data_IF_667221320487
#
_entry.id   IF_667221320487
#
_cell.length_a   1.000
_cell.length_b   1.000
_cell.length_c   1.000
_cell.angle_alpha   90.00
_cell.angle_beta   90.00
_cell.angle_gamma   90.00
#
_symmetry.space_group_name_H-M   'P 1'
#
loop_
_entity.id
_entity.type
_entity.pdbx_description
1 polymer ?
#
# COMPACT_ATOMS: atom_id res chain seq x y z
N UNK A 1 21.70 4.57 -1.03
CA UNK A 1 20.35 4.80 -2.38
C UNK A 1 19.17 4.63 -1.92
N UNK A 2 18.17 5.54 -2.77
CA UNK A 2 16.98 5.24 -1.86
C UNK A 2 16.11 3.67 -2.94
N UNK A 3 15.40 3.19 -1.76
CA UNK A 3 14.47 1.81 -2.86
C UNK A 3 13.39 2.42 -3.17
N UNK A 4 12.71 2.07 -4.01
CA UNK A 4 11.54 2.60 -4.54
C UNK A 4 10.61 1.52 -4.46
N UNK A 5 9.46 2.00 -3.95
CA UNK A 5 8.50 1.03 -3.95
C UNK A 5 8.22 -0.05 -4.72
N UNK A 6 7.98 0.26 -6.07
CA UNK A 6 7.86 -0.67 -7.03
C UNK A 6 9.49 -1.97 -7.07
N UNK A 7 10.63 -1.24 -6.47
CA UNK A 7 11.96 -2.45 -6.59
C UNK A 7 11.52 -3.17 -4.72
N UNK A 8 10.81 -2.47 -3.93
CA UNK A 8 10.35 -3.18 -3.00
C UNK A 8 9.76 -4.26 -3.67
N UNK A 9 8.64 -4.12 -3.83
CA UNK A 9 7.79 -5.05 -4.37
C UNK A 9 8.34 -6.09 -5.57
N UNK A 10 8.99 -5.81 -6.70
CA UNK A 10 9.89 -6.68 -7.57
C UNK A 10 10.94 -7.63 -6.36
N UNK A 11 11.56 -7.23 -5.84
CA UNK A 11 12.30 -8.08 -4.75
C UNK A 11 11.41 -8.90 -3.74
N UNK A 12 10.17 -8.43 -3.15
CA UNK A 12 9.04 -8.98 -2.40
C UNK A 12 8.65 -10.23 -3.37
N UNK A 13 8.17 -10.23 -4.55
CA UNK A 13 7.74 -10.94 -5.35
C UNK A 13 9.00 -12.07 -6.21
N UNK A 14 10.04 -11.88 -6.30
CA UNK A 14 11.14 -12.35 -7.29
C UNK A 14 11.38 -13.98 -5.59
N UNK A 15 11.11 -12.81 -4.45
CA UNK A 15 12.13 -13.72 -3.05
C UNK A 15 10.59 -14.57 -2.45
N UNK A 16 9.31 -14.34 -3.01
CA UNK A 16 8.29 -15.32 -2.62
C UNK A 16 7.70 -16.57 -3.57
N UNK A 17 8.71 -16.19 -4.44
CA UNK A 17 8.77 -17.72 -5.75
C UNK A 17 10.13 -18.66 -5.04
N UNK A 18 10.31 -18.23 -3.96
CA UNK A 18 11.63 -19.10 -3.72
C UNK A 18 11.75 -19.32 -1.78
N UNK A 19 10.79 -18.58 -1.44
CA UNK A 19 10.76 -18.67 -0.17
C UNK A 19 8.77 -18.72 0.23
N UNK A 20 9.14 -19.33 1.46
CA UNK A 20 7.29 -19.20 1.54
C UNK A 20 7.15 -18.31 2.68
N UNK A 21 5.79 -17.47 2.76
CA UNK A 21 5.53 -16.48 3.38
C UNK A 21 5.72 -16.52 5.07
N UNK A 22 5.77 -15.79 5.38
CA UNK A 22 6.06 -16.11 7.01
C UNK A 22 4.69 -16.46 7.68
N UNK A 23 4.43 -16.34 8.95
CA UNK A 23 2.87 -16.81 9.13
C UNK A 23 1.85 -15.78 8.50
N UNK A 24 1.93 -14.63 8.95
CA UNK A 24 1.10 -13.86 8.34
C UNK A 24 1.06 -13.62 7.30
N UNK A 25 1.69 -14.70 6.28
CA UNK A 25 1.22 -14.46 4.60
C UNK A 25 1.72 -13.51 3.93
N UNK A 26 3.06 -12.53 4.68
CA UNK A 26 3.37 -11.62 4.11
C UNK A 26 4.70 -11.51 4.23
N UNK A 27 5.36 -10.65 3.25
CA UNK A 27 6.78 -10.85 2.92
C UNK A 27 7.08 -9.59 2.49
N UNK A 28 7.49 -8.74 4.08
CA UNK A 28 8.04 -7.55 3.45
C UNK A 28 9.52 -7.04 3.34
N UNK A 29 9.81 -5.59 2.61
CA UNK A 29 11.08 -5.23 2.27
C UNK A 29 10.90 -3.38 2.94
N UNK A 30 11.81 -3.23 3.99
CA UNK A 30 12.04 -1.85 4.37
C UNK A 30 12.87 -1.45 3.28
N UNK A 31 12.12 0.18 2.67
CA UNK A 31 12.74 1.29 2.56
C UNK A 31 13.95 1.92 2.78
N UNK A 32 14.62 1.79 2.07
CA UNK A 32 16.11 2.07 2.29
C UNK A 32 16.24 3.47 3.58
N UNK A 33 15.82 4.61 2.65
CA UNK A 33 15.71 6.11 2.78
C UNK A 33 14.85 6.91 4.48
N UNK A 34 13.88 5.98 4.96
CA UNK A 34 13.01 6.18 6.50
C UNK A 34 13.87 5.74 7.15
N UNK A 35 14.87 6.58 7.28
CA UNK A 35 15.31 6.49 8.86
C UNK A 35 14.65 6.41 10.18
N UNK A 36 13.66 7.41 10.14
CA UNK A 36 12.92 8.10 11.31
C UNK A 36 11.40 7.37 11.37
N UNK A 37 11.05 6.25 10.05
CA UNK A 37 9.69 6.25 9.75
C UNK A 37 9.85 4.75 9.06
N UNK A 38 9.10 4.10 9.29
CA UNK A 38 9.52 2.41 9.17
C UNK A 38 8.48 2.00 7.93
N UNK A 39 8.42 2.14 6.25
CA UNK A 39 7.66 2.13 5.37
C UNK A 39 7.96 0.68 4.86
N UNK A 40 7.55 -0.33 4.45
CA UNK A 40 7.50 -1.81 3.79
C UNK A 40 6.62 -1.62 2.55
N UNK A 41 7.33 -2.39 1.48
CA UNK A 41 6.68 -2.63 0.40
C UNK A 41 6.66 -4.09 0.45
N UNK A 42 5.85 -4.89 -0.27
CA UNK A 42 5.66 -6.06 0.05
C UNK A 42 4.71 -7.00 -0.42
N UNK A 43 4.51 -8.33 -0.36
CA UNK A 43 3.30 -9.31 -1.01
C UNK A 43 2.65 -9.72 0.09
N UNK A 44 1.27 -10.13 -0.57
CA UNK A 44 0.60 -11.03 0.40
C UNK A 44 1.10 -12.72 -0.01
N UNK A 45 0.15 -13.77 0.16
CA UNK A 45 0.29 -15.00 0.11
C UNK A 45 0.01 -15.46 -1.21
N UNK A 46 -0.91 -14.04 -1.54
CA UNK A 46 -1.37 -14.19 -3.35
C UNK A 46 -0.39 -13.80 -4.25
N UNK A 47 0.83 -12.78 -3.51
CA UNK A 47 1.40 -11.92 -4.43
C UNK A 47 0.75 -10.76 -5.00
N UNK A 48 -0.38 -10.50 -4.27
CA UNK A 48 -1.03 -8.89 -4.27
C UNK A 48 0.09 -7.99 -3.57
N UNK A 49 0.39 -7.08 -4.22
CA UNK A 49 1.47 -5.76 -3.88
C UNK A 49 0.67 -4.84 -2.99
N UNK A 50 1.75 -4.95 -1.32
CA UNK A 50 1.17 -4.18 -0.25
C UNK A 50 2.20 -3.34 -0.03
N UNK A 51 1.54 -1.55 0.37
CA UNK A 51 2.57 -1.09 0.97
C UNK A 51 2.00 -0.93 2.79
N UNK A 52 2.99 -0.91 3.72
CA UNK A 52 2.96 -0.97 5.15
C UNK A 52 3.46 0.30 5.51
N UNK A 53 2.85 0.62 6.94
CA UNK A 53 3.51 1.60 7.37
C UNK A 53 3.58 1.47 8.61
N UNK A 54 4.74 1.52 9.48
CA UNK A 54 4.45 1.07 10.63
C UNK A 54 4.55 2.02 11.82
N UNK A 55 3.60 2.64 12.85
CA UNK A 55 3.12 3.16 13.53
C UNK A 55 3.17 2.44 15.08
N UNK A 56 3.62 3.55 16.20
CA UNK A 56 3.41 3.10 17.55
C UNK A 56 2.62 2.65 18.01
N UNK A 57 1.12 3.55 18.37
CA UNK A 57 -0.35 3.17 18.50
C UNK A 57 -1.24 2.98 17.18
N UNK A 58 -1.88 2.01 17.88
CA UNK A 58 -3.30 1.42 17.83
C UNK A 58 -3.60 2.79 16.48
N UNK A 59 -3.87 2.66 14.71
CA UNK A 59 -4.69 3.88 13.77
C UNK A 59 -5.77 3.67 14.07
N UNK A 60 -6.58 4.86 13.96
CA UNK A 60 -8.17 4.75 13.85
C UNK A 60 -8.37 4.10 12.24
N UNK A 61 -9.60 3.05 12.23
CA UNK A 61 -9.76 2.17 10.87
C UNK A 61 -10.26 3.49 10.07
N UNK A 62 -10.25 3.35 8.79
CA UNK A 62 -10.55 4.24 8.04
C UNK A 62 -11.63 3.41 6.71
N UNK A 63 -13.11 3.95 6.96
CA UNK A 63 -13.43 3.31 5.68
C UNK A 63 -13.58 3.43 4.36
N UNK A 64 -12.68 2.13 3.96
CA UNK A 64 -12.35 2.43 2.71
C UNK A 64 -13.21 1.28 1.97
N UNK A 65 -14.55 1.91 1.04
CA UNK A 65 -15.01 0.30 -0.11
C UNK A 65 -14.50 0.72 -1.90
N UNK A 66 -13.68 -0.59 -1.82
CA UNK A 66 -13.13 -0.25 -2.79
C UNK A 66 -12.92 -1.70 -3.48
N UNK A 67 -12.96 -1.77 -4.52
CA UNK A 67 -12.72 -3.32 -5.33
C UNK A 67 -11.51 -3.50 -5.15
N UNK A 68 -10.73 -2.64 -5.75
CA UNK A 68 -9.56 -2.39 -5.70
C UNK A 68 -8.43 -2.57 -5.03
N UNK A 69 -8.99 -1.77 -4.02
CA UNK A 69 -7.87 -1.25 -2.99
C UNK A 69 -8.35 -2.06 -1.61
N UNK A 70 -7.56 -2.55 -0.83
CA UNK A 70 -7.98 -2.83 0.62
C UNK A 70 -7.14 -1.88 1.85
N UNK A 71 -7.66 -1.34 2.87
CA UNK A 71 -6.88 -0.91 3.68
C UNK A 71 -7.64 -1.97 5.16
N UNK A 72 -6.26 -2.34 6.18
CA UNK A 72 -6.33 -2.65 7.33
C UNK A 72 -5.25 -2.32 7.95
N UNK A 73 -5.39 -2.87 9.74
CA UNK A 73 -4.06 -2.57 10.28
C UNK A 73 -4.02 -4.33 10.74
N UNK A 74 -2.52 -4.23 11.43
CA UNK A 74 -1.71 -5.75 11.54
C UNK A 74 -1.17 -4.70 12.48
N UNK A 75 -1.58 -6.00 13.66
CA UNK A 75 -0.40 -5.57 14.81
C UNK A 75 0.92 -6.70 14.43
N UNK A 76 1.93 -5.40 14.70
CA UNK A 76 3.50 -6.39 14.17
C UNK A 76 3.78 -7.14 15.16
N UNK A 77 3.70 -8.65 15.28
CA UNK A 77 4.10 -9.45 16.20
C UNK A 77 5.51 -9.06 16.93
N UNK A 78 6.26 -9.08 18.27
CA UNK A 78 7.33 -9.13 18.51
C UNK A 78 7.55 -7.97 18.51
N UNK A 79 7.20 -6.55 18.18
CA UNK A 79 7.17 -5.32 17.88
C UNK A 79 6.02 -4.27 18.41
N UNK A 80 5.50 -4.31 19.75
CA UNK A 80 4.86 -3.21 20.06
C UNK A 80 4.34 -2.04 19.29
N UNK A 81 4.48 -2.21 18.20
CA UNK A 81 3.53 -1.27 16.70
C UNK A 81 2.39 -2.25 16.23
N UNK A 82 2.19 -1.42 15.01
CA UNK A 82 1.14 -1.85 14.41
C UNK A 82 1.94 -1.37 13.20
N UNK A 83 1.09 -1.97 12.26
CA UNK A 83 1.02 -1.60 10.70
C UNK A 83 0.11 -1.04 9.94
N UNK A 84 -0.25 0.30 9.04
CA UNK A 84 -1.45 0.36 8.49
C UNK A 84 -0.92 -0.31 6.83
N UNK A 85 -1.54 -1.07 6.00
CA UNK A 85 -1.27 -1.63 4.99
C UNK A 85 -2.72 -1.17 4.34
N UNK A 86 -2.22 -1.33 3.22
CA UNK A 86 -2.40 -0.77 1.59
C UNK A 86 -2.18 -2.05 0.96
N UNK A 87 -3.43 -2.75 0.67
CA UNK A 87 -3.25 -3.62 -0.23
C UNK A 87 -4.13 -3.34 -1.51
N UNK A 88 -3.63 -3.67 -2.77
CA UNK A 88 -3.83 -3.58 -4.44
C UNK A 88 -4.26 -4.77 -4.99
N UNK A 89 -5.61 -5.08 -4.82
CA UNK A 89 -6.34 -5.95 -5.40
C UNK A 89 -6.15 -6.41 -7.13
N UNK A 90 -5.95 -5.51 -7.58
CA UNK A 90 -6.38 -5.40 -9.01
C UNK A 90 -4.96 -5.15 -9.80
N UNK A 91 -4.20 -5.68 -10.59
CA UNK A 91 -3.05 -5.88 -10.69
C UNK A 91 -2.77 -4.73 -11.85
N UNK A 92 -3.75 -4.65 -12.50
CA UNK A 92 -3.82 -3.92 -14.33
C UNK A 92 -3.56 -2.35 -13.70
N UNK A 93 -3.86 -2.29 -12.34
CA UNK A 93 -3.93 -1.21 -11.95
C UNK A 93 -2.29 -0.99 -11.43
N UNK A 94 -1.39 -1.54 -11.13
CA UNK A 94 -0.30 -1.16 -10.73
C UNK A 94 0.52 -0.11 -10.91
N UNK A 95 0.52 -0.12 -12.13
CA UNK A 95 1.38 1.20 -12.25
C UNK A 95 0.71 2.35 -11.69
N UNK A 96 -0.83 3.17 -11.55
CA UNK A 96 -0.86 3.94 -11.02
C UNK A 96 -1.08 3.96 -9.35
N UNK A 97 -0.78 2.45 -9.00
CA UNK A 97 -0.44 2.71 -7.57
C UNK A 97 0.72 2.90 -7.07
N UNK A 98 1.54 2.40 -7.89
CA UNK A 98 2.65 2.45 -7.49
C UNK A 98 3.36 4.27 -7.46
N UNK A 99 2.62 5.02 -8.40
CA UNK A 99 3.16 6.02 -8.69
C UNK A 99 2.80 6.82 -7.64
N UNK A 100 1.12 6.57 -6.73
CA UNK A 100 0.55 6.80 -5.82
C UNK A 100 0.56 6.50 -4.59
N UNK A 101 1.78 5.71 -4.27
CA UNK A 101 2.64 5.14 -3.32
C UNK A 101 3.79 5.88 -2.93
N UNK A 102 4.09 5.70 -4.15
CA UNK A 102 6.10 6.64 -4.48
C UNK A 102 5.46 8.31 -3.59
N UNK A 103 4.19 9.04 -4.24
CA UNK A 103 4.15 10.14 -4.06
C UNK A 103 3.92 10.09 -2.29
N UNK A 104 3.01 9.21 -1.90
CA UNK A 104 2.82 8.93 -0.22
C UNK A 104 4.07 9.14 0.40
N UNK A 105 4.55 7.98 0.10
CA UNK A 105 6.06 8.06 0.16
C UNK A 105 6.73 9.41 0.79
N UNK A 106 6.93 9.91 -0.45
CA UNK A 106 7.84 11.19 -0.33
C UNK A 106 6.97 12.26 0.78
N UNK A 107 5.74 12.19 0.70
CA UNK A 107 5.02 13.06 2.02
C UNK A 107 4.83 12.73 3.29
N UNK A 108 5.31 11.19 3.52
CA UNK A 108 5.38 10.36 4.47
C UNK A 108 6.57 11.33 4.99
N UNK A 109 7.66 11.12 4.44
CA UNK A 109 9.39 11.79 5.16
C UNK A 109 9.46 13.08 5.35
N UNK A 110 8.29 14.17 5.08
CA UNK A 110 8.10 15.08 5.49
C UNK A 110 7.19 15.49 6.61
N UNK A 111 6.80 14.17 7.22
CA UNK A 111 5.76 14.35 8.34
C UNK A 111 6.37 14.58 9.79
N UNK A 112 6.17 15.57 10.73
CA UNK A 112 7.23 15.69 11.63
C UNK A 112 6.64 14.80 12.85
N UNK A 113 5.21 14.29 12.61
CA UNK A 113 5.09 12.92 14.32
C UNK A 113 4.46 12.40 13.31
N UNK A 114 3.66 11.09 14.38
CA UNK A 114 2.77 9.91 13.90
C UNK A 114 1.94 10.60 13.28
N UNK A 115 0.99 11.19 14.38
CA UNK A 115 -0.38 11.98 14.38
C UNK A 115 -0.47 12.84 12.70
N UNK A 116 0.47 13.24 12.45
CA UNK A 116 -0.02 13.92 10.97
C UNK A 116 0.20 13.16 10.00
N UNK A 117 1.16 11.61 10.15
CA UNK A 117 1.54 10.85 9.80
C UNK A 117 -0.11 9.86 9.09
N UNK A 118 -0.38 9.53 10.23
CA UNK A 118 -1.93 8.60 10.37
C UNK A 118 -3.11 9.42 9.48
N UNK A 119 -2.59 11.31 9.81
CA UNK A 119 -3.71 11.63 9.08
C UNK A 119 -3.49 11.68 7.40
N UNK A 120 -2.32 12.02 7.08
CA UNK A 120 -2.13 12.04 5.94
C UNK A 120 -2.14 11.00 5.06
N UNK A 121 -2.54 9.73 5.47
CA UNK A 121 -2.23 8.56 5.30
C UNK A 121 -4.17 7.85 4.82
N UNK A 122 -4.75 8.58 5.96
CA UNK A 122 -6.63 8.34 5.69
C UNK A 122 -7.11 9.11 4.79
N UNK A 123 -6.44 10.52 4.33
CA UNK A 123 -6.80 11.39 3.74
C UNK A 123 -6.31 11.07 2.23
N UNK A 124 -5.18 10.70 2.06
CA UNK A 124 -5.12 9.81 0.99
C UNK A 124 -5.78 8.89 0.61
N UNK A 125 -6.10 8.02 1.19
CA UNK A 125 -7.16 6.98 0.89
C UNK A 125 -8.74 7.43 0.75
N UNK A 126 -8.68 8.22 1.49
CA UNK A 126 -10.36 8.89 0.99
C UNK A 126 -10.19 9.43 -0.84
N UNK A 127 -9.13 9.94 -1.16
CA UNK A 127 -8.81 10.29 -2.53
C UNK A 127 -8.37 9.30 -3.43
N UNK A 128 -8.15 8.06 -3.57
CA UNK A 128 -7.88 7.02 -3.56
C UNK A 128 -8.68 6.49 -3.90
N UNK A 129 -9.51 5.87 -3.42
CA UNK A 129 -11.31 5.51 -3.03
C UNK A 129 -11.65 5.97 -4.13
N UNK A 130 -11.85 7.31 -4.26
CA UNK A 130 -12.09 7.97 -5.27
C UNK A 130 -11.97 7.83 -6.66
N UNK A 131 -10.81 7.69 -6.91
CA UNK A 131 -9.92 7.49 -8.44
C UNK A 131 -10.19 6.03 -8.71
N UNK A 132 -9.95 5.11 -7.47
CA UNK A 132 -9.72 3.65 -8.02
C UNK A 132 -11.34 3.36 -8.79
N UNK A 133 -12.52 3.66 -7.93
CA UNK A 133 -13.85 3.50 -8.19
C UNK A 133 -13.90 4.20 -9.10
N UNK A 134 -13.81 4.94 -9.49
CA UNK A 134 -13.96 5.90 -10.95
C UNK A 134 -13.46 4.92 -12.05
N UNK A 135 -11.72 5.00 -11.75
CA UNK A 135 -11.28 4.41 -13.41
C UNK A 135 -11.86 2.95 -13.03
N UNK A 136 -11.88 2.39 -12.24
CA UNK A 136 -12.63 0.99 -12.13
C UNK A 136 -13.72 0.68 -13.19
N UNK A 137 -15.12 1.48 -12.47
CA UNK A 137 -16.45 1.94 -12.91
C UNK A 137 -16.13 2.17 -14.52
N UNK A 138 -15.38 3.08 -14.89
CA UNK A 138 -15.04 4.17 -15.83
C UNK A 138 -14.40 3.48 -17.03
N UNK A 139 -13.64 2.19 -17.01
CA UNK A 139 -12.86 1.76 -17.44
C UNK A 139 -13.70 0.65 -17.88
N UNK A 140 -14.45 0.02 -17.01
CA UNK A 140 -15.53 -1.45 -17.87
C UNK A 140 -16.40 -0.81 -18.40
N UNK A 141 -17.46 0.52 -18.24
CA UNK A 141 -18.29 1.21 -18.85
C UNK A 141 -17.34 1.21 -20.21
N UNK A 142 -16.39 1.89 -20.59
CA UNK A 142 -15.97 2.68 -21.73
C UNK A 142 -15.80 1.89 -22.57
N UNK A 143 -15.25 0.53 -22.05
CA UNK A 143 -14.85 -0.88 -22.98
C UNK A 143 -16.05 -1.38 -23.33
N UNK A 144 -16.87 -1.20 -22.57
CA UNK A 144 -18.32 -1.92 -22.94
C UNK A 144 -18.93 -0.81 -24.02
N UNK A 145 -18.86 0.52 -23.63
CA UNK A 145 -19.11 1.31 -24.85
C UNK A 145 -18.50 1.77 -25.99
N UNK A 146 -17.25 2.14 -25.66
CA UNK A 146 -16.97 2.57 -25.72
C UNK A 146 -16.41 2.02 -26.39
N UNK A 147 -16.71 1.93 -26.13
CA UNK A 147 -16.83 1.74 -26.14
C UNK A 147 -16.52 2.40 -26.37
N UNK A 148 -16.15 2.49 -26.09
CA UNK A 148 -16.51 3.23 -26.17
C UNK A 148 -16.59 3.58 -26.05
N UNK A 149 -16.02 3.55 -26.42
CA UNK A 149 -16.42 3.68 -26.65
C UNK A 149 -16.47 3.73 -26.77
#
# INVERSE_FOLDING_TARGET
>A
MKTSIEQAWESAINKARSTPPNEDGYLFFLLDDMADKKVFGGVDAEHNVVLAIEVSAKPATAALKSAALDYFRLRREGFDTWLMVLRLRRSDLLPVFGRLCQDLIEEIESTDNEETLIRLVHRRLTLWQRLFDQSGAGLLESHQVMGLL
#
